data_IF_683343530034
#
_entry.id   IF_683343530034
#
_cell.length_a   1.000
_cell.length_b   1.000
_cell.length_c   1.000
_cell.angle_alpha   90.00
_cell.angle_beta   90.00
_cell.angle_gamma   90.00
#
_symmetry.space_group_name_H-M   'P 1'
#
loop_
_entity.id
_entity.type
_entity.pdbx_description
1 polymer ?
#
# COMPACT_ATOMS: atom_id res chain seq x y z
N UNK A 1 0.03 -1.00 -9.75
CA UNK A 1 -1.24 -2.54 -9.66
C UNK A 1 -2.27 -2.70 -8.90
N UNK A 2 -1.75 -2.36 -7.83
CA UNK A 2 -2.58 -2.02 -6.58
C UNK A 2 -4.19 -1.28 -7.08
N UNK A 3 -4.07 -0.29 -7.73
CA UNK A 3 -4.70 0.77 -8.12
C UNK A 3 -6.11 0.10 -8.99
N UNK A 4 -5.49 -0.71 -10.04
CA UNK A 4 -6.08 -1.33 -10.96
C UNK A 4 -6.85 -2.61 -9.99
N UNK A 5 -6.25 -3.35 -9.59
CA UNK A 5 -6.99 -4.61 -8.67
C UNK A 5 -8.22 -4.19 -7.85
N UNK A 6 -7.77 -3.11 -6.88
CA UNK A 6 -8.72 -2.16 -6.03
C UNK A 6 -10.09 -1.98 -6.37
N UNK A 7 -9.98 -1.17 -7.53
CA UNK A 7 -10.99 -0.64 -8.61
C UNK A 7 -11.82 -2.01 -9.04
N UNK A 8 -11.62 -3.21 -9.30
CA UNK A 8 -11.94 -4.43 -9.57
C UNK A 8 -12.60 -4.90 -8.47
N UNK A 9 -11.62 -5.42 -7.06
CA UNK A 9 -11.83 -6.30 -6.10
C UNK A 9 -11.08 -5.33 -5.20
N UNK A 10 -11.66 -4.64 -4.18
CA UNK A 10 -10.82 -4.64 -3.17
C UNK A 10 -10.29 -5.35 -2.06
N UNK A 11 -10.69 -6.46 -2.24
CA UNK A 11 -10.75 -7.38 -0.88
C UNK A 11 -9.38 -8.37 -1.42
N UNK A 12 -8.98 -8.40 -2.67
CA UNK A 12 -7.67 -8.64 -3.18
C UNK A 12 -6.63 -7.89 -3.42
N UNK A 13 -7.01 -6.43 -3.40
CA UNK A 13 -5.79 -5.43 -3.02
C UNK A 13 -5.50 -5.32 -2.08
N UNK A 14 -6.45 -5.62 -0.82
CA UNK A 14 -6.19 -5.34 0.75
C UNK A 14 -4.99 -6.57 0.75
N UNK A 15 -4.90 -7.89 0.90
CA UNK A 15 -4.18 -9.11 0.34
C UNK A 15 -3.27 -8.54 -0.15
N UNK A 16 -2.67 -7.97 -1.05
CA UNK A 16 -1.55 -6.96 -1.26
C UNK A 16 -0.98 -5.97 -0.76
N UNK A 17 -1.91 -5.36 0.45
CA UNK A 17 -1.44 -3.95 1.31
C UNK A 17 -0.76 -4.48 2.37
N UNK A 18 -1.22 -6.40 2.39
CA UNK A 18 -0.40 -6.64 3.39
C UNK A 18 0.56 -6.97 3.56
N UNK A 19 1.22 -7.20 2.46
CA UNK A 19 2.47 -6.95 2.13
C UNK A 19 3.69 -6.19 2.42
N UNK A 20 3.00 -5.03 2.33
CA UNK A 20 4.19 -3.45 3.22
C UNK A 20 4.03 -3.36 4.38
N UNK A 21 3.67 -4.06 5.07
CA UNK A 21 3.43 -4.69 6.90
C UNK A 21 4.84 -4.71 6.78
N UNK A 22 5.44 -5.35 6.13
CA UNK A 22 7.24 -5.60 6.04
C UNK A 22 8.17 -4.79 5.56
N UNK A 23 7.69 -3.73 5.46
CA UNK A 23 8.76 -2.67 4.57
C UNK A 23 9.49 -2.12 5.68
N UNK A 24 9.08 -2.33 6.69
CA UNK A 24 9.96 -2.05 8.12
C UNK A 24 11.31 -2.77 8.14
N UNK A 25 11.27 -3.88 7.95
CA UNK A 25 12.39 -4.75 7.57
C UNK A 25 13.05 -5.13 6.68
N UNK A 26 12.78 -3.60 5.86
CA UNK A 26 13.74 -3.38 4.35
C UNK A 26 15.09 -2.63 4.87
N UNK A 27 15.95 -3.31 4.13
CA UNK A 27 17.75 -2.21 4.01
C UNK A 27 16.78 -0.94 3.62
N UNK A 28 17.80 0.53 4.17
CA UNK A 28 17.51 1.73 4.23
C UNK A 28 17.16 2.04 2.47
N UNK A 29 17.86 2.31 1.54
CA UNK A 29 17.69 2.19 0.37
C UNK A 29 16.35 1.78 -0.67
N UNK A 30 15.91 0.93 0.03
CA UNK A 30 14.68 -0.67 -0.15
C UNK A 30 13.56 0.21 0.67
N UNK A 31 13.65 0.17 1.41
CA UNK A 31 12.39 1.50 2.18
C UNK A 31 12.18 2.30 2.21
N UNK A 32 13.14 2.97 1.85
CA UNK A 32 12.67 4.39 0.82
C UNK A 32 11.79 4.37 -0.10
N UNK A 33 12.10 3.43 -1.22
CA UNK A 33 11.55 3.31 -2.35
C UNK A 33 10.01 3.10 -2.19
N UNK A 34 10.16 1.86 -1.29
CA UNK A 34 8.93 1.58 -1.10
C UNK A 34 7.75 2.61 -0.45
N UNK A 35 8.04 3.43 0.60
CA UNK A 35 7.22 4.43 1.37
C UNK A 35 7.00 5.60 0.74
N UNK A 36 7.87 5.59 -0.59
CA UNK A 36 7.48 6.62 -1.28
C UNK A 36 6.33 5.85 -2.66
N UNK A 37 6.42 4.82 -3.04
CA UNK A 37 5.34 4.06 -3.80
C UNK A 37 3.87 4.46 -2.59
N UNK A 38 4.11 3.64 -1.29
CA UNK A 38 2.86 3.79 -0.70
C UNK A 38 2.71 4.99 -0.72
N UNK A 39 3.27 5.97 -0.01
CA UNK A 39 1.92 7.01 -0.51
C UNK A 39 1.79 7.83 -1.18
N UNK A 40 2.28 7.61 -2.79
CA UNK A 40 2.04 7.79 -3.99
C UNK A 40 0.76 6.91 -3.90
N UNK A 41 0.42 5.73 -3.53
CA UNK A 41 -1.05 5.04 -3.77
C UNK A 41 -1.71 5.39 -2.72
N UNK A 42 -1.61 5.67 -1.19
CA UNK A 42 -2.33 6.15 -0.43
C UNK A 42 -3.23 7.57 -0.53
N UNK A 43 -2.51 8.34 -1.13
CA UNK A 43 -3.32 9.86 -1.94
C UNK A 43 -3.82 9.53 -3.11
N UNK A 44 -4.09 8.37 -3.78
CA UNK A 44 -5.01 8.49 -4.65
C UNK A 44 -6.58 8.21 -4.20
N UNK A 45 -7.13 9.11 -4.59
CA UNK A 45 -8.54 9.67 -4.41
C UNK A 45 -9.50 8.22 -4.68
N UNK A 46 -9.20 7.33 -5.70
CA UNK A 46 -9.86 6.33 -6.26
C UNK A 46 -9.43 4.94 -5.15
N UNK A 47 -8.63 5.33 -4.00
CA UNK A 47 -8.27 4.03 -3.59
C UNK A 47 -9.26 3.68 -2.46
N UNK A 48 -9.89 2.43 -2.36
CA UNK A 48 -11.04 1.83 -1.15
C UNK A 48 -10.44 2.13 -0.05
N UNK A 49 -10.94 2.22 0.88
CA UNK A 49 -11.39 2.82 2.10
C UNK A 49 -10.01 1.47 2.97
N UNK A 50 -10.88 0.10 2.67
CA UNK A 50 -9.91 -1.02 3.41
C UNK A 50 -8.47 -0.96 3.32
N UNK A 51 -8.43 -0.73 1.53
CA UNK A 51 -6.88 -0.96 0.89
C UNK A 51 -5.91 0.88 1.93
N UNK A 52 -6.52 1.89 2.24
CA UNK A 52 -6.05 2.76 2.51
C UNK A 52 -5.83 2.97 3.97
N UNK A 53 -6.72 2.58 4.62
CA UNK A 53 -5.95 1.81 6.22
C UNK A 53 -4.78 1.16 6.28
N UNK A 54 -4.90 0.03 5.32
CA UNK A 54 -3.84 -0.97 5.50
C UNK A 54 -2.63 -0.23 5.09
N UNK A 55 -2.81 0.29 4.17
CA UNK A 55 -0.87 1.17 3.64
C UNK A 55 -0.75 2.28 4.24
N UNK A 56 -2.01 3.36 5.04
CA UNK A 56 -1.75 3.91 5.85
C UNK A 56 -0.43 3.18 7.60
N UNK A 57 -1.18 2.11 7.94
CA UNK A 57 -0.56 1.63 8.95
C UNK A 57 0.93 0.89 8.87
N UNK A 58 1.04 0.78 7.69
CA UNK A 58 2.18 0.61 6.76
C UNK A 58 3.80 1.86 7.04
N UNK A 59 2.54 2.91 7.31
CA UNK A 59 3.52 4.29 7.12
C UNK A 59 4.04 4.86 8.41
N UNK A 60 3.29 3.96 9.40
CA UNK A 60 3.37 4.40 11.17
C UNK A 60 4.41 3.69 11.79
#
# INVERSE_FOLDING_TARGET
MILKIDEKNPQVAARLCAAFNFVKKFPPAQKEKALHEIKRIVNHEKLSKNSRELLQSALV
#
